data_IF_039124299748
#
_entry.id   IF_039124299748
#
_cell.length_a   1.000
_cell.length_b   1.000
_cell.length_c   1.000
_cell.angle_alpha   90.00
_cell.angle_beta   90.00
_cell.angle_gamma   90.00
#
_symmetry.space_group_name_H-M   'P 1'
#
loop_
_entity.id
_entity.type
_entity.pdbx_description
1 polymer ?
#
# COMPACT_ATOMS: atom_id res chain seq x y z
N UNK A 1 16.79 53.12 33.50
CA UNK A 1 17.44 52.34 34.26
C UNK A 1 16.79 51.50 35.19
N UNK A 2 16.29 50.03 34.48
CA UNK A 2 15.83 49.09 35.61
C UNK A 2 17.49 49.19 36.86
N UNK A 3 16.77 48.11 38.13
CA UNK A 3 16.09 47.02 37.81
C UNK A 3 15.02 46.52 39.35
N UNK A 4 14.04 45.71 38.77
CA UNK A 4 13.62 44.70 39.25
C UNK A 4 14.31 44.08 40.56
N UNK A 5 13.03 43.29 40.98
CA UNK A 5 12.49 42.03 41.60
C UNK A 5 10.83 41.70 42.09
N UNK A 6 11.49 40.09 41.80
CA UNK A 6 9.89 39.30 41.63
C UNK A 6 9.05 39.24 43.29
N UNK A 7 7.95 39.05 42.45
CA UNK A 7 6.58 38.44 43.56
C UNK A 7 6.35 36.89 43.11
N UNK A 8 6.32 36.15 44.19
CA UNK A 8 5.67 34.89 44.10
C UNK A 8 4.70 34.37 45.29
N UNK A 9 3.65 34.83 44.86
CA UNK A 9 2.14 33.95 45.44
C UNK A 9 1.91 32.64 45.34
N UNK A 10 0.71 32.08 45.73
CA UNK A 10 0.00 30.70 46.22
C UNK A 10 0.64 30.04 46.58
N UNK A 11 0.03 28.68 47.52
CA UNK A 11 -1.49 28.89 48.20
C UNK A 11 -1.34 27.44 48.25
N UNK A 12 -2.83 27.50 49.05
CA UNK A 12 -2.84 26.20 50.39
C UNK A 12 -3.50 24.83 49.36
N UNK A 13 -4.05 24.28 50.08
CA UNK A 13 -4.37 22.68 50.72
C UNK A 13 -5.40 22.48 49.75
N UNK A 14 -5.71 21.45 49.08
CA UNK A 14 -6.87 20.23 49.57
C UNK A 14 -6.97 19.21 49.19
N UNK A 15 -6.79 17.92 49.87
CA UNK A 15 -6.29 16.51 50.24
C UNK A 15 -8.24 15.84 50.36
N UNK A 16 -8.39 14.87 49.82
CA UNK A 16 -9.39 13.76 50.38
C UNK A 16 -8.94 12.68 49.34
N UNK A 17 -8.77 11.42 50.00
CA UNK A 17 -8.61 9.82 49.82
C UNK A 17 -9.46 9.03 50.28
N UNK A 18 -10.07 8.05 49.51
CA UNK A 18 -11.04 7.20 49.92
C UNK A 18 -10.47 5.85 49.28
N UNK A 19 -10.11 4.59 50.41
CA UNK A 19 -9.94 3.70 50.08
C UNK A 19 -10.55 2.46 50.90
N UNK A 20 -11.16 1.48 50.19
CA UNK A 20 -11.21 -0.04 50.72
C UNK A 20 -12.52 -0.08 51.49
N UNK A 21 -12.72 -1.40 52.19
CA UNK A 21 -13.23 -2.53 51.93
C UNK A 21 -14.04 -3.40 52.76
N UNK A 22 -14.08 -4.75 52.01
CA UNK A 22 -14.68 -6.33 53.35
C UNK A 22 -15.62 -5.92 53.89
N UNK A 23 -16.15 -7.33 53.94
CA UNK A 23 -16.78 -8.36 55.05
C UNK A 23 -17.84 -7.93 55.50
N UNK A 24 -18.78 -9.26 56.07
CA UNK A 24 -19.00 -10.61 56.22
C UNK A 24 -20.29 -11.29 56.62
N UNK A 25 -20.48 -12.46 56.38
CA UNK A 25 -21.55 -13.59 56.82
C UNK A 25 -22.96 -12.89 57.55
N UNK A 26 -23.47 -14.58 56.98
CA UNK A 26 -24.10 -15.25 58.37
C UNK A 26 -25.64 -15.91 58.71
N UNK A 27 -25.30 -17.16 57.95
CA UNK A 27 -26.31 -18.22 58.66
C UNK A 27 -27.61 -18.06 59.14
N UNK A 28 -29.28 -18.77 58.74
CA UNK A 28 -29.01 -20.22 58.87
C UNK A 28 -30.61 -21.06 58.59
N UNK A 29 -30.76 -22.43 58.55
CA UNK A 29 -31.63 -23.46 58.62
C UNK A 29 -33.18 -23.55 58.62
N UNK A 30 -33.84 -24.35 58.35
CA UNK A 30 -34.18 -25.56 58.07
C UNK A 30 -35.14 -26.11 56.99
N UNK A 31 -35.06 -27.55 56.37
CA UNK A 31 -35.76 -28.99 56.44
C UNK A 31 -37.18 -28.69 56.34
N UNK A 32 -37.54 -29.80 54.84
CA UNK A 32 -37.60 -31.23 54.93
C UNK A 32 -37.57 -31.60 54.19
N UNK A 33 -37.06 -32.70 53.00
CA UNK A 33 -37.50 -34.21 52.89
C UNK A 33 -38.23 -34.72 51.43
N UNK A 34 -37.96 -35.13 51.06
CA UNK A 34 -37.32 -36.57 50.61
C UNK A 34 -36.83 -36.65 49.09
N UNK A 35 -36.17 -38.09 48.63
CA UNK A 35 -36.21 -38.95 48.01
C UNK A 35 -35.22 -38.98 46.44
N UNK A 36 -34.48 -39.43 46.39
CA UNK A 36 -33.61 -40.51 45.66
C UNK A 36 -33.94 -40.51 43.67
N UNK A 37 -32.88 -40.21 43.34
CA UNK A 37 -31.55 -40.85 42.59
C UNK A 37 -30.74 -40.69 41.63
N UNK A 38 -29.59 -40.95 41.50
CA UNK A 38 -28.18 -40.97 40.84
C UNK A 38 -28.32 -40.88 39.21
N UNK A 39 -27.92 -40.33 38.58
CA UNK A 39 -26.54 -40.17 38.59
C UNK A 39 -25.62 -38.57 38.12
N UNK A 40 -24.18 -38.01 38.33
CA UNK A 40 -23.78 -37.28 38.45
C UNK A 40 -22.80 -37.24 36.84
N UNK A 41 -22.17 -36.29 36.58
CA UNK A 41 -20.91 -35.94 35.85
C UNK A 41 -20.66 -34.64 36.22
N UNK A 42 -19.38 -34.52 36.35
CA UNK A 42 -18.82 -32.93 37.24
C UNK A 42 -17.93 -33.05 35.96
N UNK A 43 -17.75 -31.71 35.75
CA UNK A 43 -16.56 -31.15 34.42
C UNK A 43 -15.43 -31.05 35.38
N UNK A 44 -13.95 -31.57 34.85
CA UNK A 44 -12.54 -30.88 35.04
C UNK A 44 -11.84 -30.69 33.98
N UNK A 45 -11.24 -29.77 34.05
CA UNK A 45 -10.29 -28.50 33.01
C UNK A 45 -9.20 -29.52 32.76
N UNK A 46 -8.24 -29.92 31.41
CA UNK A 46 -7.11 -29.64 30.84
C UNK A 46 -5.95 -30.08 31.87
N UNK A 47 -4.65 -30.30 31.16
CA UNK A 47 -4.69 -31.37 30.35
C UNK A 47 -3.26 -32.03 30.21
N UNK A 48 -3.49 -33.62 30.12
CA UNK A 48 -2.34 -34.15 29.84
C UNK A 48 -1.57 -34.74 28.60
N UNK A 49 0.04 -34.38 28.54
CA UNK A 49 0.89 -34.89 27.32
C UNK A 49 0.64 -36.10 26.29
N UNK A 50 -0.14 -35.91 25.68
CA UNK A 50 0.16 -37.36 24.37
C UNK A 50 0.96 -37.06 23.70
N UNK A 51 2.03 -38.26 23.88
CA UNK A 51 3.08 -38.38 23.27
C UNK A 51 2.37 -39.18 21.99
N UNK A 52 2.94 -38.94 20.79
CA UNK A 52 2.06 -39.27 19.09
C UNK A 52 3.63 -40.39 19.43
N UNK A 53 3.02 -41.51 18.33
CA UNK A 53 3.85 -42.63 18.42
C UNK A 53 4.16 -42.39 17.10
N UNK A 54 5.20 -43.14 16.37
CA UNK A 54 6.19 -42.84 15.06
C UNK A 54 5.21 -42.95 13.34
N UNK A 55 4.60 -43.41 13.79
CA UNK A 55 3.33 -43.10 12.70
C UNK A 55 2.54 -42.19 12.02
N UNK A 56 1.99 -41.10 12.76
CA UNK A 56 1.12 -40.13 12.73
C UNK A 56 1.60 -38.93 11.68
N UNK A 57 3.18 -39.08 11.87
CA UNK A 57 3.81 -37.77 11.03
C UNK A 57 3.50 -37.51 9.43
N UNK A 58 2.94 -38.35 8.53
CA UNK A 58 1.99 -38.41 7.31
C UNK A 58 0.70 -37.82 7.25
N UNK A 59 0.41 -37.40 8.55
CA UNK A 59 -1.38 -37.03 8.66
C UNK A 59 -1.47 -35.41 8.89
N UNK A 60 -0.18 -35.14 9.49
CA UNK A 60 -0.45 -33.52 10.07
C UNK A 60 0.06 -32.39 8.72
N UNK A 61 0.46 -33.42 7.61
CA UNK A 61 1.16 -32.81 6.63
C UNK A 61 -0.17 -32.55 5.69
N UNK A 62 -1.02 -33.39 6.02
CA UNK A 62 -2.19 -33.06 5.27
C UNK A 62 -2.98 -32.13 5.28
N UNK A 63 -3.10 -31.97 6.64
CA UNK A 63 -4.16 -30.82 7.52
C UNK A 63 -3.63 -29.63 7.45
N UNK A 64 -2.39 -29.37 7.12
CA UNK A 64 -2.16 -27.79 6.45
C UNK A 64 -1.71 -27.45 5.73
N UNK A 65 -1.41 -28.13 4.48
CA UNK A 65 -0.85 -28.21 2.77
C UNK A 65 -1.80 -28.04 2.13
N UNK A 66 -2.87 -27.47 1.95
CA UNK A 66 -3.68 -27.09 0.73
C UNK A 66 -4.65 -26.17 0.87
N UNK A 67 -4.46 -25.25 0.18
CA UNK A 67 -4.88 -23.86 -0.01
C UNK A 67 -6.59 -24.09 -0.07
N UNK A 68 -7.42 -23.74 0.83
CA UNK A 68 -8.91 -23.73 0.72
C UNK A 68 -9.15 -22.62 -0.68
N UNK A 69 -10.00 -22.73 -1.62
CA UNK A 69 -10.56 -21.96 -2.27
C UNK A 69 -11.42 -21.02 -1.88
N UNK A 70 -11.47 -19.91 -2.45
CA UNK A 70 -12.40 -19.11 -1.35
C UNK A 70 -13.51 -18.55 -2.48
N UNK A 71 -14.86 -19.33 -2.17
CA UNK A 71 -16.29 -18.97 -2.56
C UNK A 71 -16.73 -17.08 -2.76
N UNK A 72 -16.65 -16.90 -3.77
CA UNK A 72 -17.10 -15.42 -4.46
C UNK A 72 -18.39 -16.01 -4.94
N UNK A 73 -19.96 -15.85 -4.19
CA UNK A 73 -21.07 -15.16 -4.65
C UNK A 73 -21.58 -15.27 -3.60
N UNK A 74 -22.34 -13.80 -3.60
CA UNK A 74 -23.88 -13.43 -3.33
C UNK A 74 -24.39 -11.89 -3.95
N UNK A 75 -25.17 -11.99 -4.81
CA UNK A 75 -25.24 -10.58 -5.68
C UNK A 75 -26.37 -9.79 -4.76
N UNK A 76 -27.13 -8.62 -5.48
CA UNK A 76 -27.72 -7.53 -6.05
C UNK A 76 -27.57 -5.90 -5.29
N UNK A 77 -28.53 -4.93 -5.65
CA UNK A 77 -28.78 -4.82 -7.33
C UNK A 77 -29.28 -3.29 -7.78
N UNK A 78 -29.02 -2.89 -8.66
CA UNK A 78 -29.94 -1.91 -9.26
C UNK A 78 -28.91 -0.78 -9.81
N UNK A 79 -28.74 -0.13 -10.99
CA UNK A 79 -29.89 0.31 -12.12
C UNK A 79 -29.94 1.62 -12.05
N UNK A 80 -30.17 2.43 -13.65
CA UNK A 80 -29.32 3.77 -13.79
C UNK A 80 -30.22 4.64 -14.63
N UNK A 81 -29.14 5.72 -14.60
CA UNK A 81 -29.94 6.95 -15.15
C UNK A 81 -30.84 8.22 -14.96
N UNK A 82 -30.89 9.28 -15.51
CA UNK A 82 -29.92 9.78 -16.71
C UNK A 82 -29.95 11.83 -16.05
N UNK A 83 -29.24 12.15 -16.68
CA UNK A 83 -29.50 13.45 -16.96
C UNK A 83 -28.57 14.87 -16.85
N UNK A 84 -28.23 15.51 -17.30
CA UNK A 84 -28.15 17.48 -18.01
C UNK A 84 -27.63 18.21 -16.92
N UNK A 85 -26.57 19.20 -16.73
CA UNK A 85 -26.03 20.33 -17.49
C UNK A 85 -26.90 21.56 -16.59
N UNK A 86 -25.93 22.68 -16.62
CA UNK A 86 -24.73 23.59 -17.02
C UNK A 86 -24.75 24.73 -16.48
N UNK A 87 -23.03 25.17 -15.98
CA UNK A 87 -22.85 26.36 -16.34
C UNK A 87 -23.25 27.76 -15.48
N UNK A 88 -21.82 28.58 -16.05
CA UNK A 88 -21.34 29.81 -15.45
C UNK A 88 -21.28 30.09 -13.66
N UNK A 89 -20.09 30.86 -13.93
CA UNK A 89 -19.09 31.62 -14.36
C UNK A 89 -18.39 32.06 -12.87
N UNK A 90 -17.06 32.70 -12.78
CA UNK A 90 -16.19 33.78 -13.90
C UNK A 90 -14.87 33.80 -13.51
N UNK A 91 -13.78 34.29 -14.15
CA UNK A 91 -12.35 34.12 -14.31
C UNK A 91 -11.63 35.63 -13.59
N UNK A 92 -10.50 35.54 -12.89
CA UNK A 92 -9.79 36.50 -13.06
C UNK A 92 -8.13 36.01 -13.32
N UNK A 93 -7.94 36.40 -14.71
CA UNK A 93 -6.78 36.99 -14.66
C UNK A 93 -6.30 37.22 -16.40
N UNK A 94 -5.82 38.08 -16.66
CA UNK A 94 -5.80 39.17 -18.49
C UNK A 94 -4.78 38.40 -19.07
N UNK A 95 -4.82 38.22 -20.12
CA UNK A 95 -3.96 37.36 -21.66
C UNK A 95 -2.93 38.93 -21.28
N UNK A 96 -1.78 38.72 -22.53
CA UNK A 96 -1.30 39.49 -23.27
C UNK A 96 -0.62 39.21 -23.79
N UNK A 97 -1.16 38.89 -25.59
CA UNK A 97 -1.17 38.18 -26.67
C UNK A 97 0.04 38.58 -27.54
N UNK A 98 0.74 37.61 -27.85
CA UNK A 98 1.43 38.03 -29.69
C UNK A 98 0.99 36.68 -29.93
N UNK A 99 0.07 36.55 -31.09
CA UNK A 99 -0.24 35.57 -31.94
C UNK A 99 0.75 35.48 -33.36
N UNK A 100 0.68 33.50 -33.34
CA UNK A 100 0.72 33.20 -34.97
C UNK A 100 0.21 31.79 -34.38
N UNK A 101 -0.79 31.55 -35.18
CA UNK A 101 -1.68 30.69 -35.50
C UNK A 101 -1.19 29.82 -36.34
N UNK A 102 -1.47 28.64 -36.37
CA UNK A 102 -1.66 27.37 -37.13
C UNK A 102 -2.14 26.07 -36.99
N UNK A 103 -3.39 25.64 -36.66
CA UNK A 103 -4.07 24.44 -36.79
C UNK A 103 -4.08 23.78 -35.56
N UNK A 104 -4.93 22.66 -35.46
CA UNK A 104 -5.19 21.75 -34.39
C UNK A 104 -5.09 20.20 -35.07
N UNK A 105 -3.80 19.63 -34.33
CA UNK A 105 -3.98 18.22 -33.97
C UNK A 105 -2.93 17.56 -34.23
N UNK A 106 -2.71 17.38 -32.36
CA UNK A 106 -1.53 16.44 -32.03
C UNK A 106 -1.89 15.79 -30.59
N UNK A 107 -2.37 14.52 -31.21
CA UNK A 107 -2.34 13.18 -30.47
C UNK A 107 -0.75 13.49 -29.92
N UNK A 108 -0.98 13.14 -28.39
CA UNK A 108 0.63 13.13 -27.70
C UNK A 108 1.23 12.36 -28.36
N UNK A 109 2.46 12.17 -29.09
CA UNK A 109 3.23 10.95 -29.70
C UNK A 109 4.57 10.76 -28.17
N UNK A 110 3.89 10.17 -27.26
CA UNK A 110 4.90 9.19 -26.77
C UNK A 110 5.99 8.93 -27.05
N UNK A 111 7.24 9.92 -27.08
CA UNK A 111 8.95 9.65 -27.58
C UNK A 111 9.45 9.09 -26.81
N UNK A 112 10.32 8.24 -26.88
CA UNK A 112 11.42 7.18 -26.59
C UNK A 112 12.26 8.51 -25.25
N UNK A 113 12.25 8.25 -24.65
CA UNK A 113 13.74 9.32 -23.36
C UNK A 113 15.28 8.58 -23.68
N UNK A 114 15.98 9.58 -24.40
CA UNK A 114 17.32 8.67 -24.44
C UNK A 114 18.06 9.02 -22.97
N UNK A 115 19.28 8.25 -22.80
CA UNK A 115 20.39 8.42 -21.46
C UNK A 115 21.21 10.00 -22.08
N UNK A 116 20.99 10.70 -20.83
CA UNK A 116 21.88 11.45 -20.57
C UNK A 116 22.41 10.97 -18.89
N UNK A 117 24.16 11.62 -18.47
CA UNK A 117 24.43 11.22 -17.10
C UNK A 117 22.98 11.51 -16.25
N UNK A 118 22.67 12.39 -16.20
CA UNK A 118 21.83 13.11 -14.87
C UNK A 118 20.47 11.90 -15.06
N UNK A 119 19.89 11.71 -15.89
CA UNK A 119 18.68 10.83 -16.18
C UNK A 119 19.22 9.37 -15.94
N UNK A 120 20.50 9.13 -15.92
CA UNK A 120 20.77 7.69 -15.21
C UNK A 120 20.94 7.80 -13.76
N UNK A 121 21.41 8.70 -13.47
CA UNK A 121 21.90 9.04 -11.52
C UNK A 121 20.35 8.83 -11.36
N UNK A 122 19.19 9.77 -11.44
CA UNK A 122 17.97 9.51 -11.58
C UNK A 122 17.18 8.15 -11.37
N UNK A 123 17.66 7.65 -12.02
CA UNK A 123 16.88 5.99 -12.45
C UNK A 123 17.97 5.27 -11.51
N UNK A 124 18.88 5.44 -11.43
CA UNK A 124 19.59 4.41 -10.12
C UNK A 124 19.12 5.16 -8.58
N UNK A 125 19.16 6.10 -8.61
CA UNK A 125 18.31 6.51 -6.98
C UNK A 125 16.93 5.92 -7.32
N UNK A 126 16.14 6.28 -7.96
CA UNK A 126 14.62 5.49 -8.13
C UNK A 126 14.59 4.15 -8.18
N UNK A 127 15.25 3.26 -8.32
CA UNK A 127 15.64 2.04 -8.27
C UNK A 127 16.25 1.48 -7.03
N UNK A 128 16.94 2.15 -6.45
CA UNK A 128 17.55 2.08 -4.77
C UNK A 128 16.13 2.30 -4.06
N UNK A 129 15.09 3.44 -4.27
CA UNK A 129 13.54 3.66 -3.72
C UNK A 129 12.58 2.79 -3.83
N UNK A 130 12.41 2.29 -5.27
CA UNK A 130 11.50 0.89 -5.83
C UNK A 130 12.34 -0.69 -4.63
N UNK A 131 13.11 -0.70 -4.15
CA UNK A 131 14.08 -1.90 -3.51
C UNK A 131 14.11 -1.04 -2.48
N UNK A 132 13.72 0.04 -2.02
CA UNK A 132 13.22 0.13 -0.54
C UNK A 132 12.08 -0.58 0.28
N UNK A 133 11.04 -0.48 -1.06
CA UNK A 133 9.93 -0.98 -0.41
C UNK A 133 9.58 -1.99 -0.19
N UNK A 134 10.48 -2.98 -0.35
CA UNK A 134 10.63 -4.34 0.08
C UNK A 134 10.70 -4.21 1.51
N UNK A 135 11.72 -3.20 2.11
CA UNK A 135 12.04 -2.88 3.66
C UNK A 135 10.86 -2.16 4.31
N UNK A 136 10.07 -1.71 3.63
CA UNK A 136 9.06 -0.79 4.15
C UNK A 136 7.30 -1.47 4.03
N UNK A 137 7.59 -2.70 3.65
CA UNK A 137 6.63 -3.35 3.65
C UNK A 137 6.97 -4.88 4.38
N UNK A 138 7.98 -5.49 5.10
CA UNK A 138 8.10 -5.95 5.79
C UNK A 138 8.51 -5.05 7.16
N UNK A 139 8.42 -4.19 7.24
CA UNK A 139 8.63 -3.37 8.71
C UNK A 139 6.76 -3.03 9.07
N UNK A 140 5.85 -2.56 8.08
CA UNK A 140 4.88 -1.60 8.25
C UNK A 140 3.68 -2.74 8.18
N UNK A 141 3.85 -3.58 7.20
CA UNK A 141 2.70 -4.23 6.33
C UNK A 141 1.66 -2.99 5.11
N UNK A 142 2.73 -2.18 5.00
CA UNK A 142 2.37 -0.96 4.04
C UNK A 142 3.50 -0.68 2.79
N UNK A 143 2.63 -0.23 1.83
CA UNK A 143 3.57 0.60 0.67
C UNK A 143 3.21 2.34 0.27
N UNK A 144 3.55 2.41 -0.74
CA UNK A 144 3.33 3.46 -1.55
C UNK A 144 1.86 3.36 -2.35
N UNK A 145 2.12 2.13 -2.45
CA UNK A 145 1.13 1.69 -3.37
C UNK A 145 0.02 0.28 -2.84
N UNK A 146 0.71 -0.13 -1.68
CA UNK A 146 -0.27 -1.17 -0.83
C UNK A 146 -1.02 -0.42 0.50
N UNK A 147 -1.81 -0.58 0.96
CA UNK A 147 -2.69 -0.30 1.97
C UNK A 147 -2.65 -1.01 2.80
N UNK A 148 -2.38 -0.70 4.47
CA UNK A 148 -2.52 -1.32 5.53
C UNK A 148 -3.26 -2.59 5.79
N UNK A 149 -4.45 -2.06 5.19
CA UNK A 149 -5.76 -2.47 5.51
C UNK A 149 -5.95 -3.71 4.74
N UNK A 150 -5.23 -4.05 3.37
CA UNK A 150 -5.25 -4.77 2.76
C UNK A 150 -4.57 -5.76 2.71
N UNK A 151 -3.17 -6.02 3.80
CA UNK A 151 -2.55 -6.76 3.88
C UNK A 151 -2.62 -8.04 4.36
N UNK A 152 -4.10 -8.00 5.54
CA UNK A 152 -4.29 -8.53 6.23
C UNK A 152 -5.64 -9.53 5.37
N UNK A 153 -5.66 -8.81 4.78
CA UNK A 153 -7.10 -9.95 4.45
C UNK A 153 -6.55 -10.40 2.83
N UNK A 154 -5.60 -10.35 2.55
CA UNK A 154 -5.06 -11.33 1.13
C UNK A 154 -3.80 -12.56 2.10
N UNK A 155 -3.98 -13.37 1.50
CA UNK A 155 -3.17 -14.74 1.34
C UNK A 155 -1.69 -14.17 0.44
N UNK A 156 -2.10 -13.85 -0.61
CA UNK A 156 -1.23 -13.22 -1.67
C UNK A 156 -0.54 -12.41 -0.63
N UNK A 157 -0.77 -11.33 -0.32
CA UNK A 157 -0.02 -10.35 0.51
C UNK A 157 0.50 -10.24 1.89
N UNK A 158 -0.48 -11.62 2.42
CA UNK A 158 0.20 -11.81 3.55
C UNK A 158 1.78 -12.82 3.32
N UNK A 159 1.60 -13.71 2.17
CA UNK A 159 3.12 -14.60 1.41
C UNK A 159 4.46 -13.25 0.92
N UNK A 160 3.41 -12.36 0.54
CA UNK A 160 4.66 -11.67 0.00
C UNK A 160 5.50 -10.85 1.05
N UNK A 161 4.74 -10.81 2.30
CA UNK A 161 5.26 -9.71 3.45
C UNK A 161 6.05 -10.74 4.27
N UNK A 162 5.81 -11.99 4.49
CA UNK A 162 6.64 -12.66 4.39
C UNK A 162 8.08 -13.24 3.52
N UNK A 163 7.82 -13.04 2.30
CA UNK A 163 9.05 -13.06 1.58
C UNK A 163 9.81 -11.47 1.85
N UNK A 164 9.14 -10.58 1.77
CA UNK A 164 9.95 -9.32 1.78
C UNK A 164 10.78 -9.48 3.26
N UNK A 165 9.71 -10.01 4.42
CA UNK A 165 10.94 -10.46 5.60
C UNK A 165 12.11 -11.13 5.62
N UNK A 166 11.99 -12.13 4.82
CA UNK A 166 13.17 -13.20 4.50
C UNK A 166 13.91 -12.52 3.43
N UNK A 167 13.38 -11.95 2.63
CA UNK A 167 14.77 -11.25 1.90
C UNK A 167 15.25 -10.00 2.56
N UNK A 168 14.63 -9.16 4.01
CA UNK A 168 15.36 -8.58 4.25
C UNK A 168 16.31 -9.10 5.28
N UNK A 169 16.11 -10.36 5.84
CA UNK A 169 17.20 -11.11 6.57
C UNK A 169 18.07 -11.92 5.63
N UNK A 170 17.70 -11.64 4.38
CA UNK A 170 18.76 -12.47 3.10
C UNK A 170 20.46 -11.92 3.89
N UNK A 171 21.62 -13.14 3.85
CA UNK A 171 22.67 -12.50 3.97
C UNK A 171 23.40 -13.67 3.19
N UNK A 172 25.02 -13.78 3.28
CA UNK A 172 25.67 -14.65 1.94
C UNK A 172 25.47 -16.75 2.69
N UNK A 173 25.25 -16.21 3.65
CA UNK A 173 24.47 -18.14 3.78
C UNK A 173 23.21 -18.70 3.58
N UNK A 174 22.44 -17.55 3.86
CA UNK A 174 20.98 -18.13 3.20
C UNK A 174 20.48 -17.51 2.36
N UNK A 175 20.86 -16.95 1.19
CA UNK A 175 21.00 -16.20 0.25
C UNK A 175 20.28 -17.39 -0.95
N UNK A 176 20.90 -18.20 -1.30
CA UNK A 176 20.04 -19.20 -2.26
C UNK A 176 18.71 -19.79 -2.02
N UNK A 177 18.81 -20.10 -0.56
CA UNK A 177 17.61 -20.56 0.40
C UNK A 177 16.05 -19.33 -0.12
N UNK A 178 16.53 -18.41 0.25
CA UNK A 178 15.78 -17.31 -0.12
C UNK A 178 15.50 -17.00 -1.39
N UNK A 179 16.06 -16.74 -2.47
CA UNK A 179 16.11 -16.75 -3.12
C UNK A 179 15.37 -17.72 -4.32
N UNK A 180 14.98 -19.45 -4.22
CA UNK A 180 14.50 -20.58 -4.39
C UNK A 180 12.88 -20.20 -3.55
N UNK A 181 13.64 -19.72 -2.32
CA UNK A 181 11.44 -19.27 -1.73
C UNK A 181 10.74 -18.43 -2.11
N UNK A 182 11.35 -17.55 -2.56
CA UNK A 182 10.71 -16.71 -3.47
C UNK A 182 10.60 -17.06 -4.95
N UNK A 183 11.33 -17.37 -5.62
CA UNK A 183 10.93 -18.17 -6.93
C UNK A 183 9.86 -19.23 -6.88
N UNK A 184 10.06 -19.75 -5.54
CA UNK A 184 8.66 -21.04 -5.64
C UNK A 184 7.56 -19.91 -5.14
N UNK A 185 7.33 -19.11 -4.16
CA UNK A 185 6.13 -18.11 -4.01
C UNK A 185 5.35 -17.72 -5.39
N UNK A 186 6.28 -17.14 -6.32
CA UNK A 186 6.31 -16.64 -7.66
C UNK A 186 5.36 -17.46 -8.26
N UNK A 187 5.81 -18.67 -8.53
CA UNK A 187 5.34 -19.63 -9.48
C UNK A 187 3.72 -20.42 -8.67
N UNK A 188 4.02 -20.43 -7.55
CA UNK A 188 2.51 -20.77 -6.99
C UNK A 188 1.17 -19.78 -7.21
N UNK A 189 2.03 -17.94 -6.87
CA UNK A 189 0.95 -17.09 -7.24
C UNK A 189 0.81 -17.18 -8.73
N UNK A 190 1.50 -16.89 -9.52
CA UNK A 190 0.97 -17.11 -11.17
C UNK A 190 0.36 -18.36 -11.32
N UNK A 191 0.28 -19.68 -11.03
CA UNK A 191 -0.31 -20.92 -11.02
C UNK A 191 -2.18 -20.50 -10.64
N UNK A 192 -2.27 -20.31 -9.52
CA UNK A 192 -3.46 -19.82 -9.07
C UNK A 192 -3.80 -18.75 -9.53
N UNK A 193 -3.12 -17.53 -9.99
CA UNK A 193 -4.02 -16.12 -10.58
C UNK A 193 -4.55 -16.31 -12.19
N UNK A 194 -3.17 -17.20 -12.54
CA UNK A 194 -4.35 -17.67 -14.34
C UNK A 194 -4.78 -18.65 -13.96
N UNK A 195 -5.34 -19.78 -13.13
CA UNK A 195 -6.13 -20.43 -13.15
C UNK A 195 -7.43 -20.06 -12.54
N UNK A 196 -7.46 -18.97 -11.49
CA UNK A 196 -8.58 -17.92 -11.51
C UNK A 196 -9.19 -17.44 -12.55
N UNK A 197 -8.21 -16.94 -13.42
CA UNK A 197 -8.45 -15.93 -14.31
C UNK A 197 -9.26 -17.03 -15.65
N UNK A 198 -8.84 -18.19 -15.28
CA UNK A 198 -9.00 -19.26 -16.77
C UNK A 198 -10.38 -20.10 -16.14
N UNK A 199 -10.70 -19.63 -14.40
CA UNK A 199 -12.03 -20.46 -14.37
C UNK A 199 -13.16 -18.91 -14.33
N UNK A 200 -12.65 -18.06 -14.65
CA UNK A 200 -13.72 -16.73 -14.64
C UNK A 200 -13.51 -15.97 -15.77
N UNK A 201 -13.78 -16.25 -17.21
CA UNK A 201 -14.03 -15.78 -17.96
C UNK A 201 -14.62 -14.38 -18.02
N UNK A 202 -14.08 -13.56 -18.99
CA UNK A 202 -15.03 -12.01 -18.40
C UNK A 202 -15.93 -11.77 -19.40
N UNK A 203 -16.49 -12.93 -20.00
CA UNK A 203 -18.11 -12.61 -21.00
C UNK A 203 -19.21 -13.19 -20.65
N UNK A 204 -19.09 -13.57 -19.09
CA UNK A 204 -20.28 -14.00 -18.40
C UNK A 204 -20.69 -12.67 -17.43
N UNK A 205 -21.77 -12.11 -17.44
CA UNK A 205 -22.41 -11.05 -16.97
C UNK A 205 -22.99 -11.84 -15.48
N UNK A 206 -21.99 -12.23 -14.58
CA UNK A 206 -21.95 -12.79 -13.64
C UNK A 206 -21.25 -11.83 -12.58
N UNK A 207 -21.83 -11.88 -11.76
CA UNK A 207 -21.44 -10.54 -10.30
C UNK A 207 -20.07 -11.12 -9.75
N UNK A 208 -18.97 -11.69 -10.04
CA UNK A 208 -17.84 -12.29 -9.44
C UNK A 208 -16.72 -11.68 -10.13
N UNK A 209 -16.57 -10.12 -9.97
CA UNK A 209 -15.15 -9.64 -10.38
C UNK A 209 -14.22 -10.03 -9.76
N UNK A 210 -14.16 -10.58 -10.43
CA UNK A 210 -12.05 -11.47 -10.22
C UNK A 210 -11.42 -10.00 -9.46
N UNK A 211 -10.85 -10.63 -8.36
CA UNK A 211 -9.95 -9.41 -7.54
C UNK A 211 -8.62 -10.07 -7.66
N UNK A 212 -8.09 -9.34 -8.83
CA UNK A 212 -7.07 -9.69 -9.16
C UNK A 212 -5.57 -8.50 -8.52
N UNK A 213 -6.24 -7.37 -7.77
CA UNK A 213 -5.33 -6.51 -7.58
C UNK A 213 -4.28 -6.91 -6.19
N UNK A 214 -4.53 -7.61 -5.42
CA UNK A 214 -4.17 -8.17 -4.45
C UNK A 214 -2.70 -9.00 -5.39
N UNK A 215 -2.78 -9.82 -6.32
CA UNK A 215 -2.19 -10.18 -7.04
C UNK A 215 -1.21 -9.89 -7.78
N UNK A 216 -1.27 -8.86 -7.92
CA UNK A 216 -0.63 -7.24 -8.90
C UNK A 216 0.37 -7.23 -7.35
N UNK A 217 -0.17 -6.60 -6.96
CA UNK A 217 0.78 -6.14 -5.67
C UNK A 217 1.54 -6.70 -5.20
N UNK A 218 1.18 -8.56 -4.90
CA UNK A 218 2.23 -9.02 -4.37
C UNK A 218 3.56 -9.53 -5.18
N UNK A 219 3.09 -9.61 -6.71
CA UNK A 219 3.95 -9.99 -7.94
C UNK A 219 4.59 -8.61 -8.22
N UNK A 220 4.49 -7.52 -7.84
CA UNK A 220 5.21 -5.91 -7.49
C UNK A 220 6.17 -6.38 -6.90
N UNK A 221 5.60 -6.86 -5.39
CA UNK A 221 6.97 -7.03 -4.49
C UNK A 221 7.65 -8.02 -4.96
N UNK A 222 7.83 -9.42 -5.85
CA UNK A 222 8.26 -9.90 -5.75
C UNK A 222 9.40 -9.40 -7.21
N UNK A 223 8.88 -8.71 -7.74
CA UNK A 223 9.61 -7.88 -9.12
C UNK A 223 10.84 -6.47 -8.61
N UNK A 224 10.41 -6.35 -7.19
CA UNK A 224 11.13 -5.16 -6.90
C UNK A 224 12.48 -5.88 -6.28
N UNK A 225 12.22 -7.03 -5.55
CA UNK A 225 13.49 -8.27 -4.96
C UNK A 225 14.65 -8.61 -6.25
N UNK A 226 13.85 -9.23 -7.59
CA UNK A 226 14.44 -9.42 -8.26
C UNK A 226 15.03 -8.71 -9.53
N UNK A 227 14.21 -8.19 -10.14
CA UNK A 227 14.67 -6.97 -10.85
C UNK A 227 16.53 -6.46 -10.60
N UNK A 228 15.98 -5.88 -9.11
CA UNK A 228 17.35 -4.86 -8.64
C UNK A 228 18.08 -6.02 -7.83
N UNK A 229 18.09 -6.90 -7.81
CA UNK A 229 18.74 -8.14 -7.25
C UNK A 229 20.22 -7.93 -7.72
N UNK A 230 20.87 -7.80 -8.69
CA UNK A 230 22.17 -7.58 -8.92
C UNK A 230 22.24 -8.95 -10.21
N UNK A 231 21.56 -9.90 -9.85
CA UNK A 231 21.79 -11.35 -10.18
C UNK A 231 20.79 -11.58 -11.20
N UNK A 232 21.67 -11.83 -12.42
CA UNK A 232 21.39 -12.34 -13.50
C UNK A 232 20.30 -13.39 -14.32
N UNK A 233 19.76 -14.10 -13.29
CA UNK A 233 19.21 -15.60 -12.74
C UNK A 233 17.97 -15.31 -12.94
N UNK A 234 17.83 -13.77 -11.55
CA UNK A 234 17.00 -13.50 -11.50
C UNK A 234 16.11 -12.50 -12.24
N UNK A 235 16.93 -11.54 -12.83
CA UNK A 235 16.20 -10.84 -13.98
C UNK A 235 16.02 -11.15 -15.02
N UNK A 236 16.58 -12.32 -15.15
CA UNK A 236 15.66 -13.61 -16.54
C UNK A 236 14.50 -13.72 -16.11
N UNK A 237 14.27 -14.56 -14.71
CA UNK A 237 12.95 -15.35 -14.47
C UNK A 237 12.21 -13.71 -14.63
N UNK A 238 12.56 -12.79 -13.64
CA UNK A 238 11.29 -11.63 -13.36
C UNK A 238 10.67 -10.91 -15.02
N UNK A 239 11.93 -10.89 -15.44
CA UNK A 239 11.57 -10.67 -17.41
C UNK A 239 10.63 -11.58 -17.93
N UNK A 240 10.78 -13.21 -17.22
CA UNK A 240 9.96 -13.94 -17.91
C UNK A 240 8.57 -13.96 -17.59
N UNK A 241 8.35 -13.40 -16.18
CA UNK A 241 7.17 -13.39 -15.42
C UNK A 241 6.61 -11.90 -15.74
N UNK A 242 6.90 -11.33 -16.47
CA UNK A 242 6.68 -9.76 -16.51
C UNK A 242 5.01 -10.43 -17.51
N UNK A 243 5.21 -11.11 -18.10
CA UNK A 243 3.78 -11.47 -19.13
C UNK A 243 2.67 -11.64 -18.26
N UNK A 244 3.21 -12.67 -17.45
CA UNK A 244 2.11 -12.89 -16.38
C UNK A 244 1.51 -11.19 -15.76
N UNK A 245 2.14 -10.58 -15.07
CA UNK A 245 2.06 -9.43 -14.65
C UNK A 245 0.74 -8.57 -15.37
N UNK A 246 1.39 -8.65 -16.85
CA UNK A 246 0.88 -7.62 -17.73
C UNK A 246 -0.52 -7.94 -17.76
N UNK A 247 -0.68 -8.88 -17.75
CA UNK A 247 -2.16 -9.70 -18.39
C UNK A 247 -2.80 -9.61 -17.29
N UNK A 248 -2.57 -9.52 -16.02
CA UNK A 248 -3.32 -8.97 -14.85
C UNK A 248 -3.60 -7.50 -14.42
N UNK A 249 -2.36 -6.78 -15.32
CA UNK A 249 -2.39 -5.12 -15.06
C UNK A 249 -3.66 -4.96 -16.04
N UNK A 250 -3.51 -5.70 -17.31
CA UNK A 250 -4.70 -5.40 -18.19
C UNK A 250 -6.07 -5.67 -17.41
N UNK A 251 -6.37 -6.40 -16.46
CA UNK A 251 -7.81 -6.82 -16.36
C UNK A 251 -7.81 -5.50 -15.18
N UNK A 252 -6.89 -4.91 -14.20
CA UNK A 252 -7.23 -3.89 -13.59
C UNK A 252 -8.45 -2.82 -14.17
N UNK A 253 -9.37 -2.38 -13.47
CA UNK A 253 -10.06 -1.36 -14.22
C UNK A 253 -9.75 0.21 -13.34
N UNK A 254 -9.13 0.91 -14.00
CA UNK A 254 -8.71 2.08 -13.08
C UNK A 254 -10.11 3.13 -13.04
N UNK A 255 -10.36 3.27 -11.66
CA UNK A 255 -11.24 4.37 -11.53
C UNK A 255 -10.88 5.93 -11.09
N UNK A 256 -11.06 7.44 -11.16
CA UNK A 256 -10.93 8.22 -11.11
C UNK A 256 -10.90 8.68 -9.93
N UNK A 257 -9.66 9.32 -9.14
CA UNK A 257 -9.74 9.14 -7.15
C UNK A 257 -11.24 9.98 -7.61
N UNK A 258 -11.67 10.11 -5.80
CA UNK A 258 -12.63 10.50 -5.42
C UNK A 258 -12.15 11.40 -4.30
N UNK A 259 -12.34 12.05 -3.63
CA UNK A 259 -12.19 12.97 -1.95
C UNK A 259 -13.31 12.66 -1.33
N UNK A 260 -12.46 12.50 -0.33
CA UNK A 260 -12.98 12.34 1.30
C UNK A 260 -13.69 13.60 0.97
N UNK A 261 -15.34 13.71 0.91
CA UNK A 261 -15.94 14.84 1.18
C UNK A 261 -17.08 14.81 2.20
N UNK A 262 -17.03 15.99 2.75
CA UNK A 262 -18.23 15.44 4.53
C UNK A 262 -19.40 15.70 3.72
N UNK A 263 -19.58 15.92 2.70
CA UNK A 263 -21.06 16.16 2.26
C UNK A 263 -21.64 14.72 1.19
N UNK A 264 -21.18 13.75 1.30
CA UNK A 264 -21.17 12.59 0.13
C UNK A 264 -22.50 11.75 1.00
N UNK A 265 -23.70 12.12 0.99
CA UNK A 265 -24.86 11.10 0.92
C UNK A 265 -24.83 9.94 1.16
N UNK A 266 -23.59 8.99 0.67
CA UNK A 266 -23.57 7.48 -0.56
C UNK A 266 -22.32 7.26 0.71
N UNK A 267 -22.69 6.32 1.64
CA UNK A 267 -22.01 5.62 2.44
C UNK A 267 -20.11 4.49 1.13
N UNK A 268 -19.97 5.38 0.76
CA UNK A 268 -18.81 5.26 -0.09
C UNK A 268 -17.62 4.70 0.95
N UNK A 269 -18.04 3.53 1.46
CA UNK A 269 -16.61 2.78 2.45
C UNK A 269 -15.32 2.80 2.22
N UNK A 270 -14.91 3.72 3.32
CA UNK A 270 -13.30 3.50 3.28
C UNK A 270 -12.41 2.25 2.48
N UNK A 271 -13.23 1.20 2.64
CA UNK A 271 -12.40 -0.04 1.70
C UNK A 271 -12.58 -0.09 0.52
N UNK A 272 -13.87 0.66 -0.17
CA UNK A 272 -14.44 0.89 -1.73
C UNK A 272 -13.14 2.01 -2.04
N UNK A 273 -12.98 2.54 -1.10
CA UNK A 273 -11.82 3.91 -1.67
C UNK A 273 -10.93 3.27 -1.53
N UNK A 274 -10.09 2.50 -0.49
CA UNK A 274 -8.81 2.25 -0.38
C UNK A 274 -8.21 1.31 -1.94
N UNK A 275 -9.87 0.66 -1.79
CA UNK A 275 -9.61 -0.51 -3.31
C UNK A 275 -9.08 0.13 -4.62
N UNK A 276 -9.99 1.38 -4.55
CA UNK A 276 -9.89 2.32 -6.02
C UNK A 276 -8.97 3.05 -6.05
N UNK A 277 -8.26 3.46 -5.03
CA UNK A 277 -7.14 4.40 -5.14
C UNK A 277 -6.12 3.34 -4.95
N UNK A 278 -5.75 2.14 -4.37
CA UNK A 278 -4.79 1.44 -4.59
C UNK A 278 -4.71 0.19 -5.90
N UNK A 279 -6.08 0.50 -6.42
CA UNK A 279 -5.64 0.14 -8.60
C UNK A 279 -4.73 0.79 -8.79
N UNK A 280 -5.22 2.66 -8.83
CA UNK A 280 -4.52 3.75 -9.58
C UNK A 280 -2.99 3.48 -9.39
N UNK A 281 -2.94 3.55 -8.07
CA UNK A 281 -1.16 3.50 -7.46
C UNK A 281 -0.80 2.39 -7.46
N UNK A 282 -0.91 1.16 -7.63
CA UNK A 282 -0.46 0.17 -8.24
C UNK A 282 -0.54 0.16 -9.69
N UNK A 283 -1.07 0.20 -10.56
CA UNK A 283 -0.76 0.59 -11.45
C UNK A 283 0.62 1.65 -11.98
N UNK A 284 0.21 3.07 -11.38
CA UNK A 284 1.33 3.95 -11.45
C UNK A 284 2.39 3.42 -11.46
N UNK A 285 2.85 2.33 -10.26
CA UNK A 285 4.14 2.18 -9.60
C UNK A 285 4.53 0.98 -10.51
N UNK A 286 3.59 0.33 -10.81
CA UNK A 286 3.71 -0.89 -12.33
C UNK A 286 4.84 -0.33 -13.36
N UNK A 287 4.20 1.06 -13.79
CA UNK A 287 4.35 1.38 -15.12
C UNK A 287 6.28 2.14 -14.20
N UNK A 288 6.48 2.47 -13.40
CA UNK A 288 7.50 3.23 -13.04
C UNK A 288 8.54 2.07 -12.66
N UNK A 289 8.04 0.89 -12.02
CA UNK A 289 9.33 -0.25 -11.85
C UNK A 289 9.44 -1.00 -13.57
N UNK A 290 8.69 -0.85 -14.33
CA UNK A 290 9.12 -1.02 -15.71
C UNK A 290 9.88 -0.07 -16.03
N UNK A 291 9.63 0.77 -16.11
CA UNK A 291 9.96 1.99 -16.84
C UNK A 291 11.91 2.40 -16.04
N UNK A 292 11.67 2.53 -15.27
CA UNK A 292 12.92 2.62 -14.08
C UNK A 292 14.01 1.26 -14.39
N UNK A 293 13.80 0.31 -14.57
CA UNK A 293 14.48 -0.95 -15.05
C UNK A 293 14.82 -1.20 -16.70
N UNK A 294 13.90 -0.83 -17.28
CA UNK A 294 14.48 -0.65 -18.59
C UNK A 294 15.00 -0.07 -19.24
N UNK A 295 15.23 1.40 -18.75
CA UNK A 295 15.43 2.51 -18.73
C UNK A 295 17.13 2.09 -18.51
N UNK A 296 17.59 1.57 -17.37
CA UNK A 296 19.15 1.55 -16.72
C UNK A 296 19.44 -0.03 -17.66
N UNK A 297 18.54 -0.83 -18.01
CA UNK A 297 19.09 -1.92 -18.51
C UNK A 297 19.45 -1.85 -20.17
N UNK A 298 18.51 -0.71 -21.27
CA UNK A 298 18.57 -0.42 -22.06
C UNK A 298 19.12 1.20 -22.57
N UNK A 299 18.75 1.75 -21.85
CA UNK A 299 19.03 3.50 -21.60
C UNK A 299 18.28 4.16 -22.32
N UNK A 300 16.96 3.64 -22.43
CA UNK A 300 16.09 3.83 -22.85
C UNK A 300 14.80 3.69 -22.55
N UNK A 301 13.52 4.12 -22.14
CA UNK A 301 12.23 3.39 -21.90
C UNK A 301 11.23 4.46 -22.64
N UNK A 302 9.94 3.76 -22.61
CA UNK A 302 8.63 3.92 -23.54
C UNK A 302 7.59 4.27 -22.29
N UNK A 303 6.66 5.05 -21.75
CA UNK A 303 6.00 5.08 -21.03
C UNK A 303 5.03 4.21 -21.29
N UNK A 304 4.01 3.63 -20.49
CA UNK A 304 2.52 3.45 -21.00
C UNK A 304 1.75 4.10 -21.34
N UNK A 305 0.89 4.26 -22.13
CA UNK A 305 0.30 5.17 -22.59
C UNK A 305 -1.26 5.36 -22.09
N UNK A 306 -1.64 4.29 -20.97
CA UNK A 306 -2.18 4.16 -20.05
C UNK A 306 -2.60 5.52 -19.02
N UNK A 307 -0.41 5.31 -18.24
CA UNK A 307 -0.19 6.25 -17.05
C UNK A 307 -0.86 7.58 -17.78
N UNK A 308 -0.72 8.02 -18.78
CA UNK A 308 -1.46 9.79 -18.83
C UNK A 308 -2.38 9.88 -18.23
N UNK A 309 -3.47 8.62 -18.33
CA UNK A 309 -4.89 8.59 -17.67
C UNK A 309 -4.77 8.17 -16.07
N UNK A 310 -4.39 7.85 -15.34
CA UNK A 310 -3.90 7.54 -13.91
C UNK A 310 -3.93 8.51 -13.58
N UNK A 311 -4.44 8.85 -12.02
CA UNK A 311 -4.26 9.92 -11.12
C UNK A 311 -4.05 9.03 -9.91
N UNK A 312 -3.57 9.82 -8.70
CA UNK A 312 -3.73 9.81 -7.45
C UNK A 312 -4.14 10.93 -6.16
N UNK A 313 -4.49 9.93 -5.20
CA UNK A 313 -4.91 11.34 -3.65
C UNK A 313 -3.33 11.53 -3.15
N UNK A 314 -2.42 12.34 -3.55
CA UNK A 314 -1.39 12.81 -2.73
C UNK A 314 -0.84 12.79 -1.40
N UNK A 315 -1.97 13.07 -0.49
CA UNK A 315 -2.13 13.42 0.70
C UNK A 315 -2.09 12.31 1.46
N UNK A 316 -0.25 12.78 2.10
CA UNK A 316 0.29 11.62 3.20
C UNK A 316 -0.97 11.12 4.36
N UNK A 317 -1.80 12.25 4.48
CA UNK A 317 -2.90 11.93 5.84
C UNK A 317 -3.88 11.03 5.46
N UNK A 318 -4.74 11.25 4.42
CA UNK A 318 -5.36 10.27 3.76
C UNK A 318 -4.73 9.31 3.49
N UNK A 319 -3.58 8.57 2.50
CA UNK A 319 -3.42 7.69 2.28
C UNK A 319 -3.12 6.74 3.72
N UNK A 320 -2.11 7.20 4.85
CA UNK A 320 -1.78 6.43 5.63
C UNK A 320 -3.14 6.33 6.85
N UNK A 321 -4.28 7.14 6.73
CA UNK A 321 -5.13 6.92 7.87
C UNK A 321 -5.46 5.43 7.64
N UNK A 322 -5.59 4.89 9.27
CA UNK A 322 -5.67 3.68 9.66
C UNK A 322 -6.77 3.29 10.34
N UNK A 323 -7.82 3.92 9.64
CA UNK A 323 -9.17 3.94 10.30
C UNK A 323 -10.51 4.78 8.91
N UNK A 324 -11.51 4.17 9.48
CA UNK A 324 -12.51 5.08 8.56
C UNK A 324 -12.86 6.64 9.33
N UNK A 325 -12.80 6.19 10.42
CA UNK A 325 -12.58 7.99 11.72
C UNK A 325 -11.59 8.79 10.87
N UNK A 326 -10.02 7.71 11.05
CA UNK A 326 -8.84 8.76 10.82
C UNK A 326 -8.97 9.54 8.95
N UNK A 327 -9.72 8.58 7.91
CA UNK A 327 -10.04 8.91 7.14
C UNK A 327 -10.72 9.89 6.93
N UNK A 328 -11.76 9.87 7.45
CA UNK A 328 -12.77 11.32 7.22
C UNK A 328 -12.19 12.37 8.06
N UNK A 329 -11.61 12.13 9.07
CA UNK A 329 -11.02 13.39 9.54
C UNK A 329 -9.68 13.85 8.60
N UNK A 330 -8.91 13.45 8.23
CA UNK A 330 -8.03 14.00 6.91
C UNK A 330 -9.19 14.65 6.00
N UNK A 331 -9.42 13.65 5.38
CA UNK A 331 -10.29 14.90 4.45
C UNK A 331 -11.01 16.13 4.80
N UNK A 332 -11.39 16.22 6.13
CA UNK A 332 -12.11 16.89 6.45
C UNK A 332 -11.04 18.37 6.95
N UNK A 333 -9.76 17.64 7.14
CA UNK A 333 -8.56 19.35 7.59
C UNK A 333 -7.89 19.29 6.42
N UNK A 334 -7.96 18.76 5.78
CA UNK A 334 -7.57 18.68 4.58
C UNK A 334 -7.94 18.80 2.86
N UNK A 335 -7.50 19.92 2.20
CA UNK A 335 -7.92 19.92 0.68
C UNK A 335 -6.98 18.33 0.22
N UNK A 336 -7.82 17.56 -0.46
CA UNK A 336 -7.36 16.59 -1.26
C UNK A 336 -6.80 17.05 -2.59
N UNK A 337 -5.44 16.45 -2.62
CA UNK A 337 -4.65 16.79 -3.64
C UNK A 337 -4.71 15.49 -4.79
N UNK A 338 -5.47 15.93 -5.75
CA UNK A 338 -5.82 15.21 -7.06
C UNK A 338 -4.48 15.14 -7.63
N UNK A 339 -3.62 14.29 -7.77
CA UNK A 339 -2.16 14.08 -8.79
C UNK A 339 -2.78 13.72 -9.84
N UNK A 340 -2.79 14.32 -11.42
CA UNK A 340 -3.15 13.18 -12.24
C UNK A 340 -1.78 13.11 -12.92
N UNK A 341 -1.35 12.03 -13.34
CA UNK A 341 -0.01 11.71 -14.08
C UNK A 341 0.57 12.69 -15.63
N UNK A 342 -0.99 12.80 -16.19
CA UNK A 342 -0.32 13.83 -17.77
C UNK A 342 -0.51 15.21 -16.90
N UNK A 343 -0.60 16.02 -15.76
CA UNK A 343 -0.67 17.18 -15.32
C UNK A 343 0.10 17.34 -13.95
N UNK A 344 0.80 16.07 -13.69
CA UNK A 344 1.43 16.04 -12.27
C UNK A 344 2.40 17.36 -12.06
N UNK A 345 3.11 17.78 -12.62
CA UNK A 345 4.23 18.68 -12.81
C UNK A 345 3.35 20.25 -12.78
N UNK A 346 2.32 20.15 -12.69
CA UNK A 346 1.63 21.10 -12.99
C UNK A 346 0.63 21.28 -11.28
N UNK A 347 -0.01 20.18 -11.22
CA UNK A 347 -0.72 19.92 -10.33
C UNK A 347 0.46 19.72 -8.70
N UNK A 348 1.73 19.49 -8.85
CA UNK A 348 2.48 19.52 -7.29
C UNK A 348 3.05 21.12 -7.36
N UNK A 349 2.56 21.91 -8.40
CA UNK A 349 3.20 23.26 -8.14
C UNK A 349 2.78 24.13 -6.51
N UNK A 350 3.75 24.54 -5.68
CA UNK A 350 3.43 25.07 -4.67
C UNK A 350 2.83 24.44 -3.65
N UNK A 351 2.61 22.93 -3.56
CA UNK A 351 2.51 21.87 -2.93
C UNK A 351 3.51 21.66 -1.84
N UNK A 352 3.02 21.68 -0.41
CA UNK A 352 4.41 21.45 0.22
C UNK A 352 4.98 19.72 -0.06
N UNK A 353 6.05 19.51 0.23
CA UNK A 353 6.40 18.72 0.68
C UNK A 353 6.05 17.39 1.97
N UNK A 354 5.90 18.02 2.73
CA UNK A 354 5.34 17.78 4.05
C UNK A 354 4.04 17.01 4.07
N UNK A 355 3.14 17.66 2.76
CA UNK A 355 1.85 16.90 2.69
C UNK A 355 1.79 16.03 1.77
N UNK A 356 3.14 15.66 0.91
CA UNK A 356 2.73 15.01 -0.24
C UNK A 356 3.19 13.48 0.47
N UNK A 357 3.02 12.37 -0.27
CA UNK A 357 2.75 11.23 0.28
C UNK A 357 4.67 10.54 -0.23
N UNK A 358 5.11 9.23 -0.33
CA UNK A 358 6.33 8.46 -0.42
C UNK A 358 5.77 7.94 -2.21
N UNK A 359 4.29 7.97 -2.91
CA UNK A 359 4.22 7.70 -4.40
C UNK A 359 4.53 9.28 -4.87
N UNK A 360 3.93 10.43 -4.35
CA UNK A 360 3.92 11.82 -4.90
C UNK A 360 5.69 12.05 -4.85
N UNK A 361 6.28 11.80 -3.56
CA UNK A 361 7.77 12.05 -4.07
C UNK A 361 8.79 11.52 -4.87
N UNK A 362 8.39 10.18 -5.11
CA UNK A 362 9.05 9.59 -6.27
C UNK A 362 8.91 9.88 -7.51
N UNK A 363 7.65 9.81 -7.68
CA UNK A 363 7.39 10.78 -9.19
C UNK A 363 8.09 12.13 -9.15
N UNK A 364 7.93 13.16 -7.91
CA UNK A 364 8.08 14.35 -8.39
C UNK A 364 9.80 14.35 -8.80
N UNK A 365 10.77 13.31 -8.12
CA UNK A 365 11.87 13.12 -8.19
C UNK A 365 12.16 12.38 -9.83
N UNK A 366 11.61 11.82 -10.13
CA UNK A 366 11.82 11.63 -11.33
C UNK A 366 11.61 12.57 -12.51
N UNK A 367 10.77 13.80 -12.30
CA UNK A 367 10.49 14.62 -13.00
C UNK A 367 12.14 15.76 -12.54
N UNK A 368 12.08 16.61 -11.30
CA UNK A 368 12.57 17.12 -10.88
C UNK A 368 13.99 16.51 -10.48
N UNK A 369 14.26 15.27 -10.66
CA UNK A 369 15.61 15.22 -9.85
C UNK A 369 15.67 15.22 -8.17
N UNK A 370 16.81 14.34 -7.55
CA UNK A 370 16.42 14.07 -6.17
C UNK A 370 17.07 15.37 -5.53
N UNK A 371 17.75 16.11 -6.14
CA UNK A 371 18.15 17.57 -5.55
C UNK A 371 16.94 18.57 -5.28
N UNK A 372 15.68 18.11 -5.36
CA UNK A 372 14.54 19.03 -5.08
C UNK A 372 14.31 18.51 -3.30
N UNK A 373 15.25 17.06 -3.01
CA UNK A 373 14.97 16.86 -1.55
C UNK A 373 15.84 17.21 -1.11
N UNK A 374 17.15 17.55 -1.55
CA UNK A 374 18.24 18.18 -0.94
C UNK A 374 18.16 19.44 -0.43
N UNK A 375 17.42 20.70 -1.49
CA UNK A 375 17.25 21.45 -1.24
C UNK A 375 15.59 21.94 -0.33
N UNK A 376 14.75 20.50 -0.21
CA UNK A 376 13.61 20.71 0.86
C UNK A 376 14.35 20.70 1.92
N UNK A 377 14.76 19.31 2.08
CA UNK A 377 15.48 18.55 3.67
C UNK A 377 17.04 19.78 4.34
N UNK A 378 17.15 20.83 3.11
CA UNK A 378 18.60 21.42 3.96
C UNK A 378 19.60 20.80 4.70
N UNK A 379 19.60 21.08 6.14
CA UNK A 379 20.39 20.42 6.99
C UNK A 379 19.60 19.69 8.08
N UNK A 380 18.14 19.49 7.61
CA UNK A 380 18.23 18.01 8.64
C UNK A 380 18.61 16.46 7.85
N UNK A 381 19.41 16.38 8.81
CA UNK A 381 19.83 15.16 9.12
C UNK A 381 19.22 13.93 8.51
N UNK A 382 17.95 14.26 9.67
CA UNK A 382 16.79 13.24 9.50
C UNK A 382 15.99 12.91 8.52
N UNK A 383 15.70 14.05 7.81
CA UNK A 383 15.01 14.49 6.24
C UNK A 383 16.19 13.38 5.43
N UNK A 384 17.62 13.98 5.34
CA UNK A 384 18.47 13.71 4.32
C UNK A 384 18.91 11.64 4.75
N UNK A 385 18.51 11.21 5.49
CA UNK A 385 18.63 9.82 5.89
C UNK A 385 17.49 9.12 5.74
N UNK A 386 16.08 9.78 5.84
CA UNK A 386 15.09 8.99 5.58
C UNK A 386 14.71 8.60 3.40
N UNK A 387 15.26 10.01 2.88
CA UNK A 387 15.21 10.27 1.54
C UNK A 387 16.99 9.44 1.18
N UNK A 388 17.66 8.84 2.08
CA UNK A 388 18.85 8.38 1.26
C UNK A 388 19.88 9.56 0.69
N UNK A 389 19.76 10.49 0.74
CA UNK A 389 21.13 11.19 0.24
C UNK A 389 21.82 11.76 1.80
N UNK A 390 21.74 11.30 2.38
CA UNK A 390 23.64 11.21 3.71
C UNK A 390 24.21 11.57 2.88
N UNK A 391 25.82 12.42 3.03
CA UNK A 391 26.31 12.62 2.56
C UNK A 391 27.70 11.36 3.23
N UNK A 392 27.36 10.35 3.43
CA UNK A 392 28.48 9.73 4.50
C UNK A 392 28.34 7.99 4.44
N UNK A 393 28.96 7.85 3.48
CA UNK A 393 29.34 5.77 3.03
C UNK A 393 28.32 5.06 3.27
N UNK A 394 26.95 5.49 3.80
CA UNK A 394 25.67 4.62 4.42
C UNK A 394 24.77 4.99 3.29
N UNK A 395 24.38 4.64 2.35
CA UNK A 395 23.15 4.70 1.93
C UNK A 395 22.41 4.15 2.85
N UNK A 396 21.41 4.55 3.24
CA UNK A 396 20.51 3.83 3.79
C UNK A 396 19.13 2.97 3.04
N UNK A 397 19.84 2.80 1.91
CA UNK A 397 19.04 2.12 0.86
C UNK A 397 20.17 0.78 0.53
N UNK A 398 21.20 0.61 1.07
CA UNK A 398 22.02 -0.21 0.93
C UNK A 398 21.78 -1.24 2.17
#
# INVERSE_FOLDING_TARGET
MSPEDTQKTSGSSDVIVWKGRAETTGTSQSNHESFTSEVGLDISLFPTPITIPPSLVPLVDEITGRGRIISLFTPDPCLPHPSQSSQNSQTLYTETTISTSLLPSQRSRIRPVYTTNTLKERAEYEACRIKHQVKTFAQSGQTCFIHRSQTSNSTALLDAFAACSLYATRNPANSSLVVSEISRRVELLIQATDTAIALCPLSSQSTMNLDVLPSVQAMLMYQCMRLFSGDSSQQVQAEQDSKSLNKWLDILQPHKPECPSSSSKFDHSWKTWVRAESVQRTMIFADLVESIYTFLRFGWYQPSPRLGELSFIGNASIWNAKSLTEWRQAGEQQTCLILEMSGFQENVKGVSLDDLDELGIMILVIYEGFEVLRRWAGDDKKMLKKWGLSSGGNNPFE
#
